data_IF_596743370401
#
_entry.id   IF_596743370401
#
_cell.length_a   1.000
_cell.length_b   1.000
_cell.length_c   1.000
_cell.angle_alpha   90.00
_cell.angle_beta   90.00
_cell.angle_gamma   90.00
#
_symmetry.space_group_name_H-M   'P 1'
#
loop_
_entity.id
_entity.type
_entity.pdbx_description
1 polymer ?
#
# COMPACT_ATOMS: atom_id res chain seq x y z
N UNK A 1 -24.50 -23.31 -0.97
CA UNK A 1 -24.26 -21.89 0.18
C UNK A 1 -23.34 -21.10 -0.44
N UNK A 2 -23.85 -19.29 -0.32
CA UNK A 2 -23.08 -18.46 -0.49
C UNK A 2 -22.53 -18.38 -0.09
N UNK A 3 -20.86 -18.50 -0.38
CA UNK A 3 -19.62 -17.90 0.99
C UNK A 3 -19.78 -17.03 0.80
N UNK A 4 -19.56 -16.14 2.20
CA UNK A 4 -19.64 -14.49 2.54
C UNK A 4 -18.75 -13.83 2.10
N UNK A 5 -18.63 -12.91 1.22
CA UNK A 5 -17.77 -12.38 0.04
C UNK A 5 -16.12 -11.78 1.56
N UNK A 6 -15.51 -12.35 0.90
CA UNK A 6 -14.07 -11.56 1.73
C UNK A 6 -13.62 -10.40 1.66
N UNK A 7 -13.40 -9.79 2.81
CA UNK A 7 -13.11 -8.54 2.74
C UNK A 7 -11.53 -8.10 3.02
N UNK A 8 -11.36 -6.89 2.22
CA UNK A 8 -10.05 -6.14 2.76
C UNK A 8 -10.26 -4.73 3.03
N UNK A 9 -9.11 -4.61 3.99
CA UNK A 9 -8.89 -2.85 4.56
C UNK A 9 -8.06 -2.78 3.33
N UNK A 10 -7.99 -1.25 2.80
CA UNK A 10 -7.11 -0.78 2.04
C UNK A 10 -6.74 0.38 2.58
N UNK A 11 -5.82 1.29 2.46
CA UNK A 11 -5.21 2.51 2.37
C UNK A 11 -4.54 3.25 1.64
N UNK A 12 -5.18 4.90 1.28
CA UNK A 12 -5.18 5.33 0.67
C UNK A 12 -5.61 5.27 -1.14
N UNK A 13 -6.92 5.20 -0.74
CA UNK A 13 -7.85 5.03 -1.64
C UNK A 13 -8.39 5.54 -2.68
N UNK A 14 -8.20 6.95 -2.67
CA UNK A 14 -8.41 8.07 -3.00
C UNK A 14 -8.28 8.40 -5.23
N UNK A 15 -6.65 7.44 -5.44
CA UNK A 15 -6.27 7.90 -6.54
C UNK A 15 -5.37 6.38 -6.69
N UNK A 16 -4.55 6.63 -8.03
CA UNK A 16 -3.73 5.93 -8.22
C UNK A 16 -3.52 4.36 -7.71
N UNK A 17 -2.85 3.92 -7.60
CA UNK A 17 -2.74 2.52 -7.39
C UNK A 17 -3.46 1.73 -6.33
N UNK A 18 -4.02 3.00 -4.98
CA UNK A 18 -4.77 2.16 -4.45
C UNK A 18 -6.62 2.37 -5.00
N UNK A 19 -6.74 3.19 -5.44
CA UNK A 19 -7.96 3.29 -6.49
C UNK A 19 -8.30 1.93 -7.33
N UNK A 20 -7.06 2.08 -8.16
CA UNK A 20 -7.06 0.59 -8.90
C UNK A 20 -7.46 -0.70 -8.35
N UNK A 21 -6.52 -1.07 -7.04
CA UNK A 21 -6.88 -2.11 -6.01
C UNK A 21 -8.29 -1.99 -5.79
N UNK A 22 -9.00 -0.89 -5.00
CA UNK A 22 -10.00 -1.06 -4.65
C UNK A 22 -10.72 -1.81 -6.26
N UNK A 23 -11.29 -0.98 -7.19
CA UNK A 23 -11.84 -1.60 -8.49
C UNK A 23 -11.53 -2.68 -8.66
N UNK A 24 -10.30 -3.61 -8.79
CA UNK A 24 -9.80 -5.15 -8.78
C UNK A 24 -10.48 -5.95 -8.05
N UNK A 25 -10.45 -5.63 -6.50
CA UNK A 25 -10.87 -6.27 -5.49
C UNK A 25 -12.39 -6.07 -5.59
N UNK A 26 -13.25 -4.92 -5.89
CA UNK A 26 -14.63 -5.28 -5.99
C UNK A 26 -15.20 -5.84 -7.22
N UNK A 27 -14.78 -6.07 -8.52
CA UNK A 27 -14.64 -6.66 -9.81
C UNK A 27 -14.81 -8.64 -9.25
N UNK A 28 -14.04 -8.91 -7.94
CA UNK A 28 -13.43 -10.41 -7.77
C UNK A 28 -14.53 -10.06 -6.38
N UNK A 29 -15.79 -9.79 -6.31
CA UNK A 29 -16.62 -9.76 -5.26
C UNK A 29 -15.98 -9.84 -3.57
N UNK A 30 -15.30 -9.02 -3.81
CA UNK A 30 -15.06 -8.48 -2.37
C UNK A 30 -15.50 -7.45 -1.68
N UNK A 31 -15.96 -7.21 -0.22
CA UNK A 31 -16.20 -6.06 0.42
C UNK A 31 -14.88 -5.23 0.92
N UNK A 32 -14.81 -4.38 0.33
CA UNK A 32 -13.65 -3.04 0.48
C UNK A 32 -14.35 -2.22 1.42
N UNK A 33 -13.32 -2.25 1.89
CA UNK A 33 -13.36 -1.14 3.29
C UNK A 33 -11.92 -0.20 3.06
N UNK A 34 -12.18 1.50 2.63
CA UNK A 34 -10.97 2.04 2.46
C UNK A 34 -10.57 3.14 3.90
N UNK A 35 -9.72 3.59 3.75
CA UNK A 35 -9.50 5.21 4.28
C UNK A 35 -8.14 6.13 3.21
N UNK A 36 -8.54 6.96 3.09
CA UNK A 36 -8.07 7.99 3.15
C UNK A 36 -8.12 9.61 3.46
N UNK A 37 -7.42 10.44 3.07
CA UNK A 37 -7.50 11.66 3.70
C UNK A 37 -8.92 12.66 3.32
N UNK A 38 -9.24 12.46 1.91
CA UNK A 38 -10.12 12.69 1.09
C UNK A 38 -11.11 11.65 0.62
N UNK A 39 -12.51 12.11 0.35
CA UNK A 39 -12.99 11.41 0.01
C UNK A 39 -13.53 10.74 -1.19
N UNK A 40 -13.32 9.69 -1.47
CA UNK A 40 -13.46 9.27 -2.98
C UNK A 40 -14.44 9.80 -4.21
N UNK A 41 -14.17 10.14 -5.23
CA UNK A 41 -14.90 10.28 -6.26
C UNK A 41 -16.49 9.89 -6.33
N UNK A 42 -17.54 10.52 -6.44
CA UNK A 42 -18.86 10.31 -6.35
C UNK A 42 -18.99 9.29 -7.34
N UNK A 43 -18.68 8.58 -8.41
CA UNK A 43 -18.59 7.32 -8.98
C UNK A 43 -18.51 6.46 -8.64
N UNK A 44 -17.17 6.42 -7.76
CA UNK A 44 -16.41 5.32 -6.86
C UNK A 44 -17.56 4.52 -5.50
N UNK A 45 -18.34 5.77 -5.32
CA UNK A 45 -19.31 5.66 -4.24
C UNK A 45 -20.64 4.40 -4.71
N UNK A 46 -20.62 4.18 -5.96
CA UNK A 46 -21.64 3.70 -6.73
C UNK A 46 -21.40 1.82 -6.05
N UNK A 47 -20.36 1.75 -6.48
CA UNK A 47 -19.81 -0.07 -6.48
C UNK A 47 -20.23 -0.32 -5.20
N UNK A 48 -21.36 -1.33 -5.48
CA UNK A 48 -22.22 -2.04 -3.80
C UNK A 48 -20.85 -3.01 -3.04
N UNK A 49 -20.14 -3.11 -3.87
CA UNK A 49 -18.32 -3.50 -2.83
C UNK A 49 -17.82 -3.16 -2.37
N UNK A 50 -17.61 -1.20 -2.55
CA UNK A 50 -16.72 -0.75 -1.76
C UNK A 50 -17.80 0.05 -1.11
N UNK A 51 -17.81 -1.16 0.35
CA UNK A 51 -18.93 -0.72 1.03
C UNK A 51 -18.92 0.13 2.20
N UNK A 52 -17.41 0.67 2.22
CA UNK A 52 -17.29 1.58 3.32
C UNK A 52 -16.19 2.71 2.97
N UNK A 53 -15.65 3.86 3.61
CA UNK A 53 -15.00 4.84 3.56
C UNK A 53 -15.12 5.73 4.77
N UNK A 54 -13.96 5.26 4.76
CA UNK A 54 -13.07 6.08 6.75
C UNK A 54 -12.51 6.92 6.34
N UNK A 55 -12.80 8.48 6.17
CA UNK A 55 -12.08 9.79 6.21
C UNK A 55 -10.87 9.49 7.47
N UNK A 56 -9.54 9.51 7.35
CA UNK A 56 -8.39 9.21 8.11
C UNK A 56 -7.34 9.81 7.93
N UNK A 57 -6.53 11.01 8.62
CA UNK A 57 -4.83 11.03 8.50
C UNK A 57 -3.94 9.83 8.95
N UNK A 58 -3.19 8.97 8.41
CA UNK A 58 -2.34 8.01 8.78
C UNK A 58 -1.44 8.48 9.02
N UNK A 59 -1.02 9.83 9.07
CA UNK A 59 0.01 10.76 10.29
C UNK A 59 -0.19 10.89 11.74
N UNK A 60 -1.55 10.95 11.24
CA UNK A 60 -1.84 11.80 12.97
C UNK A 60 -2.10 10.24 14.19
N UNK A 61 -1.68 10.29 15.05
CA UNK A 61 -1.54 9.27 15.56
C UNK A 61 -3.26 8.54 16.09
N UNK A 62 -3.95 9.67 16.76
CA UNK A 62 -5.10 9.54 16.73
C UNK A 62 -6.17 9.26 16.06
N UNK A 63 -6.01 9.85 14.83
CA UNK A 63 -6.80 9.95 13.45
C UNK A 63 -6.48 8.63 13.03
N UNK A 64 -5.18 7.77 13.00
CA UNK A 64 -4.76 5.98 12.99
C UNK A 64 -5.54 5.24 13.96
N UNK A 65 -5.62 5.36 15.23
CA UNK A 65 -6.15 4.43 16.21
C UNK A 65 -7.97 4.79 16.07
N UNK A 66 -8.35 6.02 15.65
CA UNK A 66 -9.58 5.97 15.53
C UNK A 66 -10.04 5.07 14.31
N UNK A 67 -9.57 5.28 13.11
CA UNK A 67 -9.90 4.78 11.84
C UNK A 67 -10.05 2.83 12.18
N UNK A 68 -9.01 3.08 13.24
CA UNK A 68 -8.59 1.18 13.43
C UNK A 68 -10.17 0.72 14.18
N UNK A 69 -10.32 1.44 15.23
CA UNK A 69 -11.39 1.18 15.98
C UNK A 69 -12.64 1.44 14.90
N UNK A 70 -13.26 2.61 14.51
CA UNK A 70 -14.50 2.32 13.16
C UNK A 70 -13.94 1.02 12.22
N UNK A 71 -13.23 0.94 11.70
CA UNK A 71 -12.90 -0.21 10.86
C UNK A 71 -13.45 -1.74 11.02
N UNK A 72 -13.37 -2.22 12.83
CA UNK A 72 -13.40 -3.05 13.88
C UNK A 72 -15.24 -2.73 14.14
N UNK A 73 -15.53 -1.81 14.06
CA UNK A 73 -16.93 -1.75 14.42
C UNK A 73 -17.59 -2.30 13.00
N UNK A 74 -17.20 -1.54 11.70
CA UNK A 74 -17.51 -1.97 10.40
C UNK A 74 -17.45 -3.75 9.98
N UNK A 75 -16.37 -4.11 10.94
CA UNK A 75 -16.15 -5.49 10.51
C UNK A 75 -17.26 -6.43 11.27
N UNK A 76 -17.53 -5.89 12.33
CA UNK A 76 -18.36 -6.69 13.45
C UNK A 76 -18.06 -7.86 13.53
N UNK A 77 -17.04 -8.20 14.20
CA UNK A 77 -16.50 -9.46 14.67
C UNK A 77 -16.13 -10.55 13.11
N UNK A 78 -16.26 -10.18 11.94
CA UNK A 78 -16.56 -10.99 10.62
C UNK A 78 -14.72 -10.85 10.48
N UNK A 79 -14.22 -12.07 9.47
CA UNK A 79 -12.79 -12.06 9.41
C UNK A 79 -12.40 -11.01 8.59
N UNK A 80 -10.87 -10.28 8.74
CA UNK A 80 -10.29 -9.89 7.69
C UNK A 80 -9.71 -10.85 6.84
N UNK A 81 -9.65 -10.35 5.58
CA UNK A 81 -9.03 -11.04 4.87
C UNK A 81 -7.68 -11.23 3.57
N UNK A 82 -7.48 -9.83 3.76
CA UNK A 82 -6.83 -8.73 3.66
C UNK A 82 -6.83 -7.42 4.01
N UNK A 83 -5.38 -6.89 4.12
CA UNK A 83 -5.15 -5.38 4.64
C UNK A 83 -4.14 -5.17 3.79
N UNK A 84 -4.03 -3.96 2.86
CA UNK A 84 -3.10 -3.24 1.70
C UNK A 84 -2.63 -2.04 2.45
N UNK A 85 -1.77 -2.40 2.45
CA UNK A 85 -0.27 -0.35 3.10
C UNK A 85 0.15 -0.02 1.98
N UNK A 86 -1.39 0.73 1.58
CA UNK A 86 -1.04 1.25 0.17
C UNK A 86 -0.93 2.90 -0.20
N UNK A 87 -1.06 3.38 1.56
CA UNK A 87 -0.67 4.84 2.04
C UNK A 87 0.95 5.14 1.71
N UNK A 88 0.93 6.14 1.08
CA UNK A 88 2.10 6.64 1.31
C UNK A 88 2.66 7.99 0.42
N UNK A 89 3.74 8.56 1.06
CA UNK A 89 3.64 10.45 0.69
C UNK A 89 5.42 10.39 0.76
N UNK A 90 5.74 11.43 -0.71
CA UNK A 90 6.57 11.25 -1.44
C UNK A 90 7.22 12.93 -1.36
N UNK A 91 7.43 13.66 -0.57
CA UNK A 91 7.37 14.96 -0.61
C UNK A 91 8.31 15.67 -1.49
N UNK A 92 8.04 16.50 -2.22
CA UNK A 92 8.96 17.19 -3.45
C UNK A 92 9.35 18.50 -2.85
N UNK A 93 10.13 19.19 -3.47
CA UNK A 93 10.33 20.62 -2.97
C UNK A 93 9.35 21.57 -3.99
N UNK A 94 8.93 23.05 -3.74
CA UNK A 94 7.71 23.87 -3.92
C UNK A 94 8.37 23.83 -5.59
N UNK A 95 9.69 23.83 -5.96
CA UNK A 95 9.97 23.54 -7.56
C UNK A 95 9.93 22.26 -7.97
N UNK A 96 9.41 21.38 -7.49
CA UNK A 96 9.03 19.67 -7.84
C UNK A 96 11.05 18.94 -7.89
N UNK A 97 11.88 19.29 -7.07
CA UNK A 97 12.95 18.96 -7.06
C UNK A 97 13.22 17.81 -5.80
N UNK A 98 13.94 16.92 -6.49
CA UNK A 98 14.10 16.11 -5.76
C UNK A 98 14.82 16.33 -3.58
N UNK A 99 14.12 16.03 -2.76
CA UNK A 99 14.52 16.48 -1.35
C UNK A 99 15.65 15.09 -0.80
N UNK A 100 16.69 15.92 -0.82
CA UNK A 100 18.06 14.89 -0.79
C UNK A 100 18.35 14.79 1.27
N UNK A 101 19.26 14.13 1.60
CA UNK A 101 19.77 14.62 2.83
C UNK A 101 20.21 16.20 3.53
N UNK A 102 20.90 16.63 2.20
CA UNK A 102 21.15 17.99 2.49
C UNK A 102 20.01 19.24 2.70
N UNK A 103 19.18 19.06 1.87
CA UNK A 103 18.17 19.64 1.65
C UNK A 103 16.35 19.46 2.17
N UNK A 104 16.72 18.68 2.52
CA UNK A 104 15.18 17.82 3.04
C UNK A 104 15.09 18.44 4.46
N UNK A 105 14.15 18.65 4.38
CA UNK A 105 13.19 19.54 5.96
C UNK A 105 12.91 17.79 7.13
N UNK A 106 13.71 18.20 8.10
CA UNK A 106 13.73 17.07 8.99
C UNK A 106 12.50 16.95 9.93
N UNK A 107 11.89 17.67 9.85
CA UNK A 107 10.05 17.52 9.90
C UNK A 107 9.41 16.84 8.52
N UNK A 108 9.59 16.80 7.94
CA UNK A 108 8.87 16.07 6.51
C UNK A 108 9.55 14.67 6.59
N UNK A 109 10.86 14.67 7.10
CA UNK A 109 11.26 13.21 6.99
C UNK A 109 10.39 12.39 8.39
N UNK A 110 10.19 12.89 9.39
CA UNK A 110 9.05 12.35 10.52
C UNK A 110 8.02 11.80 9.75
N UNK A 111 7.52 12.85 9.06
CA UNK A 111 6.42 12.56 8.80
C UNK A 111 6.08 11.65 7.47
N UNK A 112 6.91 11.29 7.09
CA UNK A 112 7.19 10.72 5.70
C UNK A 112 7.27 9.22 6.53
N UNK A 113 7.95 9.14 7.72
CA UNK A 113 8.32 8.21 8.33
C UNK A 113 7.19 7.31 9.14
N UNK A 114 6.41 8.39 9.47
CA UNK A 114 4.92 7.93 10.22
C UNK A 114 4.59 7.56 9.48
N UNK A 115 3.69 7.75 8.21
CA UNK A 115 3.41 7.44 7.20
C UNK A 115 3.36 6.06 6.24
N UNK A 116 4.96 6.24 6.33
CA UNK A 116 5.31 5.08 5.16
C UNK A 116 5.91 4.01 6.14
N UNK A 117 6.01 3.76 7.47
CA UNK A 117 6.53 2.73 7.78
C UNK A 117 5.96 2.69 9.71
N UNK A 118 5.79 3.41 9.96
CA UNK A 118 4.72 3.44 11.47
C UNK A 118 3.37 3.47 11.47
N UNK A 119 2.69 3.46 10.31
CA UNK A 119 0.98 3.57 10.30
C UNK A 119 0.63 2.09 10.09
N UNK A 120 2.16 1.05 9.06
CA UNK A 120 1.61 -0.25 8.80
C UNK A 120 1.93 -1.05 9.51
N UNK A 121 2.69 -0.37 10.71
CA UNK A 121 2.88 -1.19 11.78
C UNK A 121 1.65 -1.41 12.35
N UNK A 122 0.95 0.02 12.92
CA UNK A 122 0.09 -0.12 13.85
C UNK A 122 -1.06 -0.27 13.47
N UNK A 123 -1.03 -0.47 12.10
CA UNK A 123 -2.39 -0.85 11.67
C UNK A 123 -2.68 -2.79 11.63
N UNK A 124 -0.97 -3.32 10.89
CA UNK A 124 -1.35 -4.84 11.42
C UNK A 124 -0.88 -4.94 12.77
N UNK A 125 -0.95 -4.32 13.82
CA UNK A 125 -0.68 -4.54 15.00
C UNK A 125 -2.57 -4.92 15.36
N UNK A 126 -3.31 -3.34 14.91
CA UNK A 126 -4.67 -3.23 15.01
C UNK A 126 -5.41 -4.52 14.59
N UNK A 127 -4.88 -4.13 13.19
CA UNK A 127 -5.94 -5.37 12.94
C UNK A 127 -5.58 -6.74 13.22
N UNK A 128 -4.62 -7.66 13.58
CA UNK A 128 -4.51 -8.86 13.68
C UNK A 128 -4.77 -10.15 14.48
N UNK A 129 -6.22 -9.51 14.98
CA UNK A 129 -6.78 -10.69 15.73
C UNK A 129 -8.18 -10.60 14.52
N UNK A 130 -8.45 -9.64 13.58
CA UNK A 130 -8.90 -9.88 12.65
C UNK A 130 -8.46 -10.67 11.38
N UNK A 131 -7.72 -10.97 11.27
CA UNK A 131 -6.51 -11.22 9.89
C UNK A 131 -6.48 -12.81 10.49
N UNK A 132 -6.12 -12.76 11.86
CA UNK A 132 -6.37 -14.49 12.13
C UNK A 132 -7.33 -15.43 12.39
N UNK A 133 -8.36 -14.64 12.26
CA UNK A 133 -9.70 -14.79 11.88
C UNK A 133 -9.59 -15.27 10.43
N UNK A 134 -9.56 -14.59 9.69
CA UNK A 134 -9.45 -14.76 8.21
C UNK A 134 -8.24 -15.13 7.55
N UNK A 135 -7.13 -16.15 8.60
CA UNK A 135 -6.44 -16.81 7.81
C UNK A 135 -5.46 -15.71 6.90
N UNK A 136 -5.27 -14.24 7.09
CA UNK A 136 -5.53 -13.27 6.57
C UNK A 136 -3.87 -13.10 5.61
N UNK A 137 -4.21 -12.10 4.67
CA UNK A 137 -2.48 -11.43 4.23
C UNK A 137 -2.81 -10.08 4.31
N UNK A 138 -1.28 -9.70 4.66
CA UNK A 138 -1.14 -8.29 4.66
C UNK A 138 0.50 -8.06 3.02
N UNK A 139 -0.06 -7.23 2.80
CA UNK A 139 0.67 -6.56 1.11
C UNK A 139 0.93 -4.86 1.59
N UNK A 140 2.29 -4.80 2.15
CA UNK A 140 2.89 -3.66 2.35
C UNK A 140 3.30 -3.29 0.72
N UNK A 141 3.36 -2.12 0.34
CA UNK A 141 3.66 -0.97 -1.07
C UNK A 141 4.96 -0.50 -0.38
N UNK A 142 5.98 -0.63 -1.27
CA UNK A 142 7.35 -0.27 -0.72
C UNK A 142 7.79 0.19 -2.14
N UNK A 143 8.31 0.54 -2.84
CA UNK A 143 9.02 1.06 -3.71
C UNK A 143 10.74 0.63 -4.00
N UNK A 144 10.78 0.66 -5.64
CA UNK A 144 12.20 -0.07 -6.38
C UNK A 144 12.81 1.41 -5.76
N UNK A 145 12.78 2.67 -5.23
CA UNK A 145 13.74 3.77 -5.08
C UNK A 145 13.92 3.09 -3.63
N UNK A 146 13.41 2.23 -2.73
CA UNK A 146 13.89 1.70 -1.59
C UNK A 146 15.25 0.85 -2.04
N UNK A 147 15.49 0.47 -3.17
CA UNK A 147 16.56 -0.57 -3.45
C UNK A 147 17.98 -0.25 -3.80
N UNK A 148 17.12 1.31 -4.92
CA UNK A 148 18.34 1.83 -5.84
C UNK A 148 17.54 3.29 -5.35
N UNK A 149 19.05 3.80 -5.54
CA UNK A 149 19.31 5.46 -6.21
C UNK A 149 18.06 6.08 -6.97
N UNK A 150 17.58 6.98 -6.67
CA UNK A 150 16.39 7.07 -7.69
C UNK A 150 16.20 8.63 -7.78
N UNK A 151 16.61 9.37 -8.94
CA UNK A 151 16.91 10.25 -9.49
C UNK A 151 15.53 11.36 -9.25
N UNK A 152 14.36 10.93 -8.99
CA UNK A 152 13.41 11.56 -8.41
C UNK A 152 12.93 11.53 -7.06
N UNK A 153 12.67 10.55 -6.47
CA UNK A 153 12.35 10.11 -5.23
C UNK A 153 13.29 10.99 -4.26
N UNK A 154 12.66 11.48 -3.53
CA UNK A 154 13.41 11.55 -1.65
C UNK A 154 14.11 10.65 -1.36
N UNK A 155 15.24 11.14 -0.51
CA UNK A 155 15.78 10.23 0.41
C UNK A 155 15.16 9.67 1.79
N UNK A 156 14.01 10.71 2.11
CA UNK A 156 13.18 9.96 3.38
C UNK A 156 12.24 9.05 2.72
N UNK A 157 11.74 9.50 1.75
CA UNK A 157 10.71 8.19 0.87
C UNK A 157 11.48 6.69 0.34
N UNK A 158 12.73 7.23 0.02
CA UNK A 158 13.33 5.77 -0.36
C UNK A 158 13.81 5.11 0.92
N UNK A 159 14.08 5.96 1.86
CA UNK A 159 14.75 5.08 3.16
C UNK A 159 13.71 4.49 4.22
N UNK A 160 12.93 5.40 3.64
CA UNK A 160 10.96 4.57 4.59
C UNK A 160 10.42 3.40 4.00
N UNK A 161 10.93 3.40 2.53
CA UNK A 161 10.25 2.42 1.51
C UNK A 161 11.53 1.17 1.71
N UNK A 162 12.72 1.55 2.04
CA UNK A 162 13.39 0.37 2.59
C UNK A 162 13.67 -0.14 4.10
N UNK A 163 13.18 0.38 4.80
CA UNK A 163 12.81 0.27 6.17
C UNK A 163 11.42 -0.78 6.60
N UNK A 164 10.10 -0.29 5.47
CA UNK A 164 9.01 -0.80 5.51
C UNK A 164 9.45 -2.39 4.69
N UNK A 165 10.62 -2.60 3.73
CA UNK A 165 10.97 -3.93 3.18
C UNK A 165 11.30 -4.70 4.02
N UNK A 166 11.99 -4.22 5.02
CA UNK A 166 12.76 -4.98 6.22
C UNK A 166 11.45 -5.76 6.97
N UNK A 167 11.13 -4.39 7.61
CA UNK A 167 9.66 -4.37 8.07
C UNK A 167 8.71 -5.50 7.78
N UNK A 168 8.65 -5.71 6.51
CA UNK A 168 7.93 -6.66 6.05
C UNK A 168 8.07 -7.99 6.28
N UNK A 169 9.54 -8.19 6.35
CA UNK A 169 10.31 -9.75 6.32
C UNK A 169 9.99 -10.00 8.12
N UNK A 170 10.41 -9.29 9.07
CA UNK A 170 9.72 -8.83 10.65
C UNK A 170 8.63 -10.09 10.81
N UNK A 171 7.53 -8.90 10.05
CA UNK A 171 5.96 -8.74 10.29
C UNK A 171 5.64 -10.28 9.79
N UNK A 172 6.28 -10.86 8.76
CA UNK A 172 6.10 -12.63 8.47
C UNK A 172 6.70 -13.53 9.26
N UNK A 173 7.85 -13.14 9.55
CA UNK A 173 7.98 -13.96 10.86
C UNK A 173 7.27 -14.03 11.95
N UNK A 174 6.98 -12.96 12.34
CA UNK A 174 6.09 -12.81 13.49
C UNK A 174 4.39 -12.83 13.55
N UNK A 175 3.79 -12.58 12.25
CA UNK A 175 2.73 -13.23 12.02
C UNK A 175 2.48 -14.36 11.71
N UNK A 176 3.36 -15.18 11.18
CA UNK A 176 3.21 -16.73 10.87
C UNK A 176 2.37 -17.62 11.66
N UNK A 177 2.68 -16.97 12.78
CA UNK A 177 1.92 -17.78 14.34
C UNK A 177 0.57 -16.81 14.59
N UNK A 178 -0.15 -16.52 14.04
CA UNK A 178 -1.33 -15.89 13.51
C UNK A 178 -1.99 -16.93 12.60
N UNK A 179 -1.18 -17.33 11.57
CA UNK A 179 -1.30 -17.78 10.50
C UNK A 179 -1.64 -17.12 9.46
N UNK A 180 -0.55 -15.62 9.32
CA UNK A 180 -0.37 -14.46 8.66
C UNK A 180 -0.23 -14.05 8.02
N UNK A 181 -0.29 -14.28 6.28
CA UNK A 181 1.25 -14.32 5.46
C UNK A 181 1.62 -12.82 5.40
N UNK A 182 2.68 -12.03 5.28
CA UNK A 182 3.34 -11.12 5.37
C UNK A 182 4.15 -10.70 3.93
N UNK A 183 3.60 -9.74 2.90
CA UNK A 183 4.70 -9.70 1.49
C UNK A 183 4.45 -8.31 1.22
N UNK A 184 5.32 -7.41 -0.08
CA UNK A 184 5.13 -6.37 -0.18
C UNK A 184 5.44 -6.63 -1.77
N UNK A 185 4.98 -5.16 -2.25
CA UNK A 185 4.91 -4.81 -3.91
C UNK A 185 5.70 -3.57 -3.88
N UNK A 186 6.77 -3.97 -5.11
CA UNK A 186 7.69 -2.59 -4.88
C UNK A 186 7.35 -2.60 -6.66
N UNK A 187 6.50 -1.67 -6.44
CA UNK A 187 6.37 -0.54 -8.07
C UNK A 187 7.58 0.05 -8.23
N UNK A 188 7.37 0.31 -9.37
CA UNK A 188 8.43 0.99 -10.62
C UNK A 188 7.71 2.09 -10.53
N UNK A 189 7.87 3.11 -12.33
CA UNK A 189 7.26 3.85 -12.59
C UNK A 189 5.77 3.76 -13.09
N UNK A 190 4.53 3.78 -11.84
CA UNK A 190 3.52 3.96 -12.05
C UNK A 190 3.14 5.02 -12.84
N UNK A 191 2.17 5.18 -13.67
CA UNK A 191 1.29 6.26 -14.78
C UNK A 191 0.53 6.83 -13.38
N UNK A 192 1.02 7.42 -12.24
CA UNK A 192 -0.08 8.06 -11.41
C UNK A 192 0.05 9.92 -10.96
N UNK A 193 -0.53 10.20 -10.59
CA UNK A 193 -0.53 11.66 -9.74
C UNK A 193 0.47 11.73 -8.70
N UNK A 194 1.72 11.09 -8.41
CA UNK A 194 2.48 10.90 -7.56
C UNK A 194 4.03 10.79 -8.49
N UNK A 195 3.89 10.74 -9.86
CA UNK A 195 5.23 10.91 -10.72
C UNK A 195 5.18 12.33 -10.61
N UNK A 196 6.89 12.26 -10.93
CA UNK A 196 7.64 13.66 -11.15
C UNK A 196 7.39 13.80 -12.35
N UNK A 197 7.35 15.51 -13.01
CA UNK A 197 7.46 15.81 -14.33
C UNK A 197 9.02 15.19 -14.95
N UNK A 198 8.32 15.43 -16.18
CA UNK A 198 9.66 14.03 -16.94
C UNK A 198 10.26 13.15 -16.53
N UNK A 199 9.22 12.15 -15.68
CA UNK A 199 9.77 10.67 -15.68
C UNK A 199 9.70 9.50 -17.12
N UNK A 200 8.96 10.54 -17.93
CA UNK A 200 8.89 10.06 -19.40
C UNK A 200 10.53 9.41 -19.86
N UNK A 201 11.75 10.45 -19.46
CA UNK A 201 12.95 10.43 -19.31
C UNK A 201 13.54 8.80 -19.20
N UNK A 202 12.89 8.16 -18.25
CA UNK A 202 13.31 6.63 -17.42
C UNK A 202 12.99 5.68 -18.45
N UNK A 203 12.12 5.54 -19.35
CA UNK A 203 11.43 5.05 -20.04
C UNK A 203 12.38 3.90 -20.54
N UNK A 204 13.09 4.44 -21.64
CA UNK A 204 14.24 3.68 -22.01
C UNK A 204 14.98 3.05 -21.62
N UNK A 205 15.11 2.79 -19.98
CA UNK A 205 15.57 2.37 -18.95
C UNK A 205 15.32 1.17 -18.18
N UNK A 206 13.96 1.18 -19.06
CA UNK A 206 12.58 0.38 -18.32
C UNK A 206 13.03 -0.82 -19.67
N UNK A 207 13.09 -2.19 -19.29
CA UNK A 207 13.25 -3.46 -20.00
C UNK A 207 11.80 -3.15 -20.82
N UNK A 208 11.00 -3.38 -20.73
CA UNK A 208 9.64 -3.18 -20.69
C UNK A 208 8.92 -2.11 -21.45
N UNK A 209 9.79 -1.12 -21.39
CA UNK A 209 9.95 0.09 -22.59
C UNK A 209 8.43 0.66 -22.31
N UNK A 210 8.35 0.88 -21.38
CA UNK A 210 6.90 1.87 -20.78
C UNK A 210 6.64 1.82 -19.01
N UNK A 211 6.12 3.09 -19.08
CA UNK A 211 5.48 2.97 -18.11
C UNK A 211 4.76 1.76 -17.07
N UNK A 212 4.82 1.76 -15.86
CA UNK A 212 3.19 0.28 -15.63
C UNK A 212 2.04 1.71 -15.48
N UNK A 213 1.41 0.77 -15.80
CA UNK A 213 -0.05 1.31 -15.07
C UNK A 213 -0.86 0.75 -13.61
N UNK A 214 -1.43 1.93 -12.74
CA UNK A 214 -1.56 1.22 -11.66
C UNK A 214 -2.25 -0.22 -11.80
N UNK A 215 -2.80 -0.91 -12.25
CA UNK A 215 -3.88 -1.95 -12.97
C UNK A 215 -2.40 -3.17 -12.53
N UNK A 216 -1.36 -2.96 -13.25
CA UNK A 216 -0.31 -4.06 -13.57
C UNK A 216 0.48 -4.21 -11.42
N UNK A 217 0.03 -3.24 -10.56
CA UNK A 217 0.30 -3.22 -9.08
C UNK A 217 -0.84 -3.97 -8.36
N UNK A 218 -2.38 -3.99 -8.64
CA UNK A 218 -3.52 -3.93 -7.86
C UNK A 218 -3.92 -5.54 -8.07
N UNK A 219 -3.43 -6.22 -9.31
CA UNK A 219 -3.23 -6.99 -10.02
C UNK A 219 -2.14 -8.63 -9.07
N UNK A 220 -1.13 -7.73 -8.90
CA UNK A 220 0.17 -8.60 -7.86
C UNK A 220 -0.46 -8.19 -6.59
N UNK A 221 -1.22 -7.34 -6.09
CA UNK A 221 -1.73 -7.08 -4.61
C UNK A 221 -2.86 -8.05 -4.36
N UNK A 222 -3.82 -8.24 -5.31
CA UNK A 222 -4.88 -9.22 -4.91
C UNK A 222 -4.18 -10.59 -5.01
N UNK A 223 -3.32 -11.11 -6.16
CA UNK A 223 -2.65 -12.29 -6.26
C UNK A 223 -1.87 -12.74 -4.88
N UNK A 224 -1.42 -11.56 -4.13
CA UNK A 224 -0.90 -11.57 -2.80
C UNK A 224 -1.74 -12.41 -1.57
N UNK A 225 -3.17 -11.38 -1.57
CA UNK A 225 -3.91 -11.30 -0.91
C UNK A 225 -4.89 -13.18 -1.52
N UNK A 226 -4.54 -13.36 -2.11
CA UNK A 226 -5.91 -14.70 -2.62
C UNK A 226 -5.21 -16.45 -1.86
N UNK A 227 -6.00 -17.00 -2.61
CA UNK A 227 -5.48 -18.63 -2.42
C UNK A 227 -4.38 -19.19 -3.53
N UNK A 228 -4.02 -18.23 -4.13
CA UNK A 228 -2.84 -18.71 -5.01
C UNK A 228 -1.53 -18.52 -4.56
N UNK A 229 -1.73 -17.81 -3.71
CA UNK A 229 -0.25 -17.46 -2.86
C UNK A 229 -0.22 -17.81 -1.27
N UNK A 230 -1.15 -19.26 -1.18
CA UNK A 230 -0.86 -19.20 0.23
C UNK A 230 0.42 -19.89 1.01
N UNK A 231 1.49 -19.77 0.46
CA UNK A 231 3.12 -20.44 0.54
C UNK A 231 3.99 -19.55 0.30
N UNK A 232 3.27 -18.10 -0.41
CA UNK A 232 4.37 -16.79 -0.26
C UNK A 232 3.87 -16.17 1.32
N UNK A 233 5.26 -16.01 1.97
CA UNK A 233 5.00 -14.69 2.55
C UNK A 233 6.77 -14.59 3.37
N UNK A 234 6.74 -13.59 2.96
CA UNK A 234 8.08 -12.82 3.34
C UNK A 234 8.81 -11.88 2.29
N UNK A 235 8.05 -12.41 0.99
CA UNK A 235 8.74 -12.02 -0.29
C UNK A 235 8.72 -10.35 -0.51
N UNK A 236 9.31 -9.66 -1.60
CA UNK A 236 8.92 -8.72 -2.00
C UNK A 236 9.00 -8.92 -3.54
N UNK A 237 7.87 -8.51 -4.45
CA UNK A 237 7.46 -8.36 -5.44
C UNK A 237 7.94 -7.43 -6.17
N UNK A 238 8.81 -7.45 -6.78
CA UNK A 238 9.48 -6.21 -7.96
C UNK A 238 8.66 -6.06 -9.28
N UNK A 239 7.33 -5.12 -9.22
CA UNK A 239 6.12 -4.59 -10.49
C UNK A 239 6.67 -3.15 -11.04
N UNK A 240 8.04 -3.74 -12.10
CA UNK A 240 8.92 -2.53 -12.15
C UNK A 240 9.44 -2.04 -14.41
N UNK A 241 8.52 -3.79 -14.39
CA UNK A 241 8.99 -3.83 -15.76
C UNK A 241 10.70 -4.09 -16.63
N UNK A 242 10.75 -4.99 -15.15
CA UNK A 242 12.49 -4.90 -15.50
C UNK A 242 13.67 -3.85 -14.40
N UNK A 243 13.04 -2.32 -14.85
CA UNK A 243 13.81 -1.51 -14.23
C UNK A 243 14.70 -2.27 -13.31
N UNK A 244 14.36 -2.97 -12.12
CA UNK A 244 15.24 -2.94 -11.17
C UNK A 244 16.54 -3.98 -10.93
N UNK A 245 16.67 -4.65 -12.19
CA UNK A 245 17.62 -5.27 -12.38
C UNK A 245 18.97 -4.84 -13.27
N UNK A 246 18.93 -3.26 -13.49
CA UNK A 246 19.78 -2.76 -14.33
C UNK A 246 20.69 -1.51 -13.21
#
# INVERSE_FOLDING_TARGET
MVRDPKTVILTGASRGIGHSTVSFFSKKNWEVITCSREKPPEECRRDPNWSHHITADLEDGKSLDNFVTEAKELLAEKPLHALDNNAGWSPKSPTQERLGCLNGDLEAWRRVFELNFFAPLKLARGFAASLRKGNGSIVNITSIAGHAIHPFAGSAYSTSKAALSSLTREMANEFADLGVRVNSVAPGEIETAMLSPDTEVLIPRIPLNRLGQPNDIASTIYFLCSEDSTYITGTEIFVTGGQHIL
#
